data_IF_668322229402
#
_entry.id   IF_668322229402
#
_cell.length_a   1.000
_cell.length_b   1.000
_cell.length_c   1.000
_cell.angle_alpha   90.00
_cell.angle_beta   90.00
_cell.angle_gamma   90.00
#
_symmetry.space_group_name_H-M   'P 1'
#
loop_
_entity.id
_entity.type
_entity.pdbx_description
1 polymer ?
#
# COMPACT_ATOMS: atom_id res chain seq x y z
N UNK A 1 25.20 -5.67 12.74
CA UNK A 1 25.13 -5.52 12.71
C UNK A 1 24.30 -4.75 13.32
N UNK A 2 23.94 -5.35 13.27
CA UNK A 2 23.22 -5.13 14.15
C UNK A 2 22.26 -3.67 13.34
N UNK A 3 22.49 -3.58 13.45
CA UNK A 3 21.62 -2.33 12.58
C UNK A 3 20.42 -3.20 11.86
N UNK A 4 20.71 -4.18 11.90
CA UNK A 4 19.56 -4.89 10.96
C UNK A 4 18.15 -4.83 11.38
N UNK A 5 18.21 -4.97 12.86
CA UNK A 5 17.21 -4.99 13.25
C UNK A 5 16.43 -3.92 13.35
N UNK A 6 16.83 -2.33 13.82
CA UNK A 6 16.20 -1.68 14.03
C UNK A 6 15.62 -0.81 12.63
N UNK A 7 16.30 -1.41 11.51
CA UNK A 7 15.56 -0.62 10.14
C UNK A 7 14.68 -1.27 9.80
N UNK A 8 13.66 -1.95 10.46
CA UNK A 8 12.85 -2.90 10.37
C UNK A 8 11.55 -1.84 9.70
N UNK A 9 11.00 -1.33 11.14
CA UNK A 9 9.86 -0.35 10.91
C UNK A 9 10.31 0.79 9.73
N UNK A 10 11.27 1.87 10.13
CA UNK A 10 11.47 2.33 8.91
C UNK A 10 12.01 1.93 7.28
N UNK A 11 12.61 0.81 7.34
CA UNK A 11 12.96 0.65 6.29
C UNK A 11 11.62 -0.12 4.58
N UNK A 12 10.08 0.25 5.81
CA UNK A 12 9.17 0.52 4.73
C UNK A 12 9.10 0.99 3.71
N UNK A 13 9.87 1.86 4.12
CA UNK A 13 9.70 2.71 2.77
C UNK A 13 11.40 3.00 2.42
N UNK A 14 12.42 2.57 2.53
CA UNK A 14 13.26 2.23 1.88
C UNK A 14 13.62 1.54 0.14
N UNK A 15 14.15 2.02 -0.22
CA UNK A 15 14.35 1.39 -1.28
C UNK A 15 14.78 -0.01 -1.40
N UNK A 16 14.00 -0.87 -2.27
CA UNK A 16 14.84 -2.18 -2.58
C UNK A 16 14.90 -2.67 -3.92
N UNK A 17 15.92 -3.57 -4.06
CA UNK A 17 16.35 -4.27 -5.28
C UNK A 17 14.53 -4.11 -6.49
N UNK A 18 14.85 -4.49 -7.80
CA UNK A 18 14.09 -4.71 -8.14
C UNK A 18 13.47 -5.88 -8.28
N UNK A 19 14.08 -6.65 -7.94
CA UNK A 19 14.03 -8.21 -8.08
C UNK A 19 13.53 -8.77 -7.00
N UNK A 20 13.84 -7.99 -5.64
CA UNK A 20 13.37 -8.15 -4.39
C UNK A 20 12.10 -7.72 -4.29
N UNK A 21 11.77 -6.34 -5.07
CA UNK A 21 10.19 -6.00 -5.31
C UNK A 21 9.66 -6.86 -5.77
N UNK A 22 9.69 -7.38 -7.14
CA UNK A 22 8.95 -8.40 -8.03
C UNK A 22 8.94 -9.17 -7.18
N UNK A 23 9.69 -10.24 -6.44
CA UNK A 23 9.20 -11.53 -5.69
C UNK A 23 8.28 -10.84 -4.35
N UNK A 24 8.70 -10.09 -3.43
CA UNK A 24 7.49 -10.18 -2.63
C UNK A 24 6.14 -9.07 -3.73
N UNK A 25 6.10 -8.76 -4.67
CA UNK A 25 4.81 -8.15 -5.20
C UNK A 25 4.06 -9.41 -6.09
N UNK A 26 4.81 -10.55 -5.99
CA UNK A 26 4.35 -11.71 -6.75
C UNK A 26 4.09 -11.62 -8.32
N UNK A 27 5.49 -10.48 -8.66
CA UNK A 27 5.26 -10.23 -10.15
C UNK A 27 6.23 -10.47 -11.11
N UNK A 28 6.60 -10.95 -12.09
CA UNK A 28 8.31 -10.70 -12.87
C UNK A 28 8.28 -9.43 -12.64
N UNK A 29 9.90 -9.41 -13.01
CA UNK A 29 10.41 -8.45 -13.09
C UNK A 29 9.99 -7.49 -14.28
N UNK A 30 9.96 -8.52 -15.42
CA UNK A 30 9.70 -7.61 -17.18
C UNK A 30 8.31 -6.84 -16.30
N UNK A 31 7.24 -7.11 -15.97
CA UNK A 31 6.03 -6.58 -15.46
C UNK A 31 5.89 -5.87 -14.66
N UNK A 32 7.06 -5.48 -13.41
CA UNK A 32 7.64 -4.34 -12.75
C UNK A 32 8.08 -3.03 -13.53
N UNK A 33 8.65 -3.24 -14.70
CA UNK A 33 9.30 -2.69 -15.31
C UNK A 33 8.11 -2.15 -16.12
N UNK A 34 7.40 -3.30 -16.91
CA UNK A 34 5.90 -2.10 -17.36
C UNK A 34 5.18 -0.87 -16.68
N UNK A 35 4.76 -1.42 -15.09
CA UNK A 35 4.67 -0.59 -14.69
C UNK A 35 4.95 0.64 -14.29
N UNK A 36 6.38 0.97 -14.33
CA UNK A 36 7.22 1.95 -14.19
C UNK A 36 7.41 2.79 -15.35
N UNK A 37 7.66 1.92 -16.80
CA UNK A 37 7.42 2.41 -18.17
C UNK A 37 5.81 3.43 -18.06
N UNK A 38 5.00 2.55 -17.70
CA UNK A 38 3.60 3.17 -17.31
C UNK A 38 3.16 4.31 -16.48
N UNK A 39 4.26 5.11 -15.88
CA UNK A 39 4.25 5.59 -14.46
C UNK A 39 3.28 5.57 -13.73
N UNK A 40 2.81 3.97 -13.56
CA UNK A 40 1.60 3.53 -12.57
C UNK A 40 3.22 3.70 -11.07
N UNK A 41 4.24 3.25 -11.03
CA UNK A 41 5.49 2.97 -10.28
C UNK A 41 6.62 4.45 -10.36
N UNK A 42 6.52 4.78 -9.29
CA UNK A 42 7.50 5.48 -9.28
C UNK A 42 8.64 5.12 -9.21
N UNK A 43 10.17 5.27 -9.60
CA UNK A 43 11.60 4.36 -9.33
C UNK A 43 11.79 4.92 -7.87
N UNK A 44 11.19 5.78 -6.94
CA UNK A 44 11.63 5.83 -6.12
C UNK A 44 10.19 5.32 -4.77
N UNK A 45 9.19 4.68 -5.49
CA UNK A 45 8.57 4.18 -4.93
C UNK A 45 8.96 2.37 -4.70
N UNK A 46 9.96 2.04 -4.98
CA UNK A 46 10.34 0.58 -4.71
C UNK A 46 10.65 0.32 -3.87
N UNK A 47 9.71 0.48 -2.73
CA UNK A 47 10.15 -0.01 -1.38
C UNK A 47 9.09 -0.75 -0.84
N UNK A 48 9.11 -1.49 0.55
CA UNK A 48 8.01 -2.57 1.23
C UNK A 48 6.66 -2.31 1.15
N UNK A 49 6.59 -0.75 1.10
CA UNK A 49 4.79 -0.52 1.46
C UNK A 49 4.14 -0.91 -0.36
N UNK A 50 4.94 -0.18 -1.09
CA UNK A 50 4.91 -0.35 -2.40
C UNK A 50 4.62 -1.94 -3.35
N UNK A 51 5.59 -2.42 -2.63
CA UNK A 51 5.34 -3.93 -2.57
C UNK A 51 4.20 -4.78 -1.87
N UNK A 52 3.95 -4.17 -1.04
CA UNK A 52 2.82 -5.09 -0.88
C UNK A 52 1.40 -4.59 -0.78
N UNK A 53 1.30 -3.28 -1.36
CA UNK A 53 0.19 -2.89 -1.64
C UNK A 53 -0.02 -3.17 -3.16
N UNK A 54 1.13 -3.45 -4.41
CA UNK A 54 0.83 -3.98 -5.64
C UNK A 54 1.02 -5.93 -5.29
N UNK A 55 1.48 -6.86 -4.26
CA UNK A 55 1.02 -7.69 -4.24
C UNK A 55 -0.42 -7.97 -3.39
N UNK A 56 -0.90 -6.77 -2.79
CA UNK A 56 -2.66 -7.44 -2.88
C UNK A 56 -3.23 -7.13 -4.25
N UNK A 57 -2.66 -5.78 -4.69
CA UNK A 57 -3.35 -6.20 -5.97
C UNK A 57 -3.44 -7.09 -6.75
N UNK A 58 -2.22 -7.87 -6.93
CA UNK A 58 -1.60 -8.85 -7.66
C UNK A 58 -3.47 -9.89 -7.38
N UNK A 59 -3.33 -10.12 -6.12
CA UNK A 59 -4.56 -10.76 -5.17
C UNK A 59 -5.68 -10.45 -5.87
N UNK A 60 -6.00 -9.44 -6.15
CA UNK A 60 -7.23 -9.33 -6.73
C UNK A 60 -7.62 -9.18 -8.19
N UNK A 61 -6.16 -9.36 -8.41
CA UNK A 61 -6.13 -9.19 -10.40
C UNK A 61 -6.74 -10.66 -10.75
N UNK A 62 -5.85 -11.62 -9.86
CA UNK A 62 -6.52 -13.18 -9.90
C UNK A 62 -8.27 -13.35 -9.82
N UNK A 63 -8.43 -12.42 -8.57
CA UNK A 63 -9.60 -13.08 -8.34
C UNK A 63 -10.81 -12.02 -9.75
N UNK A 64 -10.65 -11.01 -9.95
CA UNK A 64 -11.72 -10.42 -10.98
C UNK A 64 -10.62 -10.28 -12.65
N UNK A 65 -9.27 -10.86 -12.47
CA UNK A 65 -9.15 -11.39 -14.01
C UNK A 65 -8.65 -9.67 -14.53
N UNK A 66 -8.25 -9.06 -13.67
CA UNK A 66 -7.94 -7.46 -14.19
C UNK A 66 -6.50 -7.38 -14.89
N UNK A 67 -6.19 -6.56 -15.75
CA UNK A 67 -4.97 -6.35 -16.55
C UNK A 67 -3.94 -5.78 -15.77
N UNK A 68 -2.53 -5.68 -16.53
CA UNK A 68 -1.07 -5.14 -15.45
C UNK A 68 -1.67 -4.09 -15.28
N UNK A 69 -2.17 -3.09 -16.06
CA UNK A 69 -2.64 -1.42 -16.20
C UNK A 69 -3.40 -1.04 -15.11
N UNK A 70 -4.60 -1.94 -14.72
CA UNK A 70 -5.86 -1.85 -13.68
C UNK A 70 -4.72 -2.44 -12.59
N UNK A 71 -4.27 -3.34 -12.70
CA UNK A 71 -3.70 -4.03 -11.02
C UNK A 71 -2.67 -2.81 -10.39
N UNK A 72 -1.35 -1.95 -11.61
CA UNK A 72 -0.96 -1.35 -11.31
C UNK A 72 -1.94 0.26 -10.82
N UNK A 73 -2.92 0.38 -11.33
CA UNK A 73 -3.54 1.52 -10.54
C UNK A 73 -4.16 1.26 -9.36
N UNK A 74 -4.77 0.10 -9.14
CA UNK A 74 -5.16 -0.68 -8.13
C UNK A 74 -4.32 -0.33 -7.09
N UNK A 75 -3.09 -0.97 -7.01
CA UNK A 75 -1.79 -0.94 -6.03
C UNK A 75 -1.58 0.52 -5.84
N UNK A 76 -1.80 1.80 -6.11
CA UNK A 76 -1.59 2.95 -6.17
C UNK A 76 -2.80 3.47 -5.22
N UNK A 77 -3.86 3.16 -5.47
CA UNK A 77 -5.14 3.50 -4.78
C UNK A 77 -4.71 2.65 -3.62
N UNK A 78 -4.51 2.05 -3.09
CA UNK A 78 -3.84 0.99 -1.97
C UNK A 78 -3.33 1.49 -1.52
N UNK A 79 -2.16 1.72 -1.40
CA UNK A 79 -0.80 2.93 -1.05
C UNK A 79 -1.60 3.46 -0.63
N UNK A 80 -2.28 4.65 -1.43
CA UNK A 80 -2.88 6.07 -1.34
C UNK A 80 -3.62 6.04 0.00
N UNK A 81 -4.60 4.80 0.39
CA UNK A 81 -5.26 4.26 1.44
C UNK A 81 -4.65 3.76 2.49
N UNK A 82 -3.72 3.32 2.63
CA UNK A 82 -2.62 2.95 3.65
C UNK A 82 -2.03 4.56 4.18
N UNK A 83 -1.11 5.20 3.51
CA UNK A 83 -0.88 6.32 3.77
C UNK A 83 -1.87 7.08 4.70
N UNK A 84 -2.92 7.32 4.02
CA UNK A 84 -4.10 8.77 4.64
C UNK A 84 -4.27 7.33 5.99
N UNK A 85 -4.89 6.54 5.96
CA UNK A 85 -4.96 5.78 7.21
C UNK A 85 -3.73 6.29 8.22
N UNK A 86 -2.53 5.81 7.70
CA UNK A 86 -1.34 6.23 8.74
C UNK A 86 -1.53 7.77 9.30
N UNK A 87 -1.79 8.48 8.45
CA UNK A 87 -1.74 9.73 9.19
C UNK A 87 -3.02 10.20 9.89
N UNK A 88 -4.49 9.70 10.01
CA UNK A 88 -5.17 9.68 10.36
C UNK A 88 -4.56 9.18 12.00
N UNK A 89 -3.97 7.80 11.91
CA UNK A 89 -3.73 7.55 13.01
C UNK A 89 -2.85 8.22 13.85
N UNK A 90 -2.05 8.90 13.31
CA UNK A 90 -1.21 10.10 13.90
C UNK A 90 -2.33 11.39 14.36
N UNK A 91 -2.69 11.77 13.87
CA UNK A 91 -3.59 12.74 14.50
C UNK A 91 -4.24 12.21 15.18
N UNK A 92 -4.98 10.99 15.32
CA UNK A 92 -5.47 10.81 16.48
C UNK A 92 -4.39 10.33 17.84
N UNK A 93 -3.33 9.55 17.61
CA UNK A 93 -2.92 10.08 18.47
C UNK A 93 -1.99 11.15 19.51
N UNK A 94 -2.35 12.48 18.65
CA UNK A 94 -2.07 13.50 19.11
C UNK A 94 -3.43 14.13 19.37
N UNK A 95 -3.98 13.59 19.39
CA UNK A 95 -5.13 14.38 20.13
C UNK A 95 -5.97 12.92 21.13
N UNK A 96 -5.43 12.42 21.87
CA UNK A 96 -6.03 11.53 22.58
C UNK A 96 -7.88 11.77 23.18
N UNK A 97 -8.12 10.83 23.24
CA UNK A 97 -9.62 11.56 23.89
C UNK A 97 -10.37 11.72 22.57
N UNK A 98 -10.05 11.89 21.58
CA UNK A 98 -11.13 12.27 20.76
C UNK A 98 -12.03 11.04 20.22
N UNK A 99 -12.20 10.22 20.36
CA UNK A 99 -13.09 9.30 20.21
C UNK A 99 -14.08 9.51 19.41
N UNK A 100 -14.23 10.60 19.15
CA UNK A 100 -15.57 11.04 18.67
C UNK A 100 -15.17 11.01 17.27
N UNK A 101 -14.02 10.67 16.41
CA UNK A 101 -13.53 10.27 15.41
C UNK A 101 -14.35 9.14 14.65
N UNK A 102 -13.72 8.28 15.85
CA UNK A 102 -13.73 6.76 15.56
C UNK A 102 -15.19 6.39 15.00
N UNK A 103 -15.62 7.50 16.04
CA UNK A 103 -17.42 7.04 16.09
C UNK A 103 -18.43 7.57 14.46
N UNK A 104 -17.67 8.43 14.55
CA UNK A 104 -18.33 9.50 12.86
C UNK A 104 -17.96 7.98 11.64
N UNK A 105 -16.77 7.94 12.15
CA UNK A 105 -16.55 7.17 10.85
C UNK A 105 -17.49 5.54 10.61
N UNK A 106 -17.34 5.06 12.32
CA UNK A 106 -17.82 4.12 12.44
C UNK A 106 -19.71 4.25 11.53
N UNK A 107 -20.04 4.99 11.86
CA UNK A 107 -21.44 5.27 11.44
C UNK A 107 -21.66 5.36 10.28
N UNK A 108 -20.98 5.89 9.51
CA UNK A 108 -21.04 6.54 8.22
C UNK A 108 -20.72 4.59 7.55
N UNK A 109 -19.55 3.75 7.88
CA UNK A 109 -19.80 2.40 7.48
C UNK A 109 -20.93 1.49 8.19
N UNK A 110 -21.48 1.90 9.32
CA UNK A 110 -23.25 1.54 9.20
C UNK A 110 -24.12 1.67 8.19
N UNK A 111 -24.09 2.67 8.18
CA UNK A 111 -25.15 3.13 7.61
C UNK A 111 -25.30 2.83 6.00
N UNK A 112 -23.77 2.67 5.82
CA UNK A 112 -23.66 2.17 4.31
C UNK A 112 -23.96 0.66 4.34
N UNK A 113 -23.59 -0.02 5.26
CA UNK A 113 -24.16 -1.43 5.60
C UNK A 113 -25.63 -2.18 5.46
N UNK A 114 -26.30 -0.67 6.24
CA UNK A 114 -27.19 -0.97 6.26
C UNK A 114 -28.00 -0.88 5.14
N UNK A 115 -28.23 -0.69 4.08
CA UNK A 115 -29.00 -0.44 3.15
C UNK A 115 -29.25 -1.70 2.15
#
# INVERSE_FOLDING_TARGET
MSSTTEHLRPDDTSVMSLGEFARVAGLPEHDVRELMDDQLLAPGRIDLRSALALREAVRLQHDFDLDLFSTGLLAGYIRRIAELQAEIGQLRAQRPGRSVYTEVTFTAVEMRGRR
#
